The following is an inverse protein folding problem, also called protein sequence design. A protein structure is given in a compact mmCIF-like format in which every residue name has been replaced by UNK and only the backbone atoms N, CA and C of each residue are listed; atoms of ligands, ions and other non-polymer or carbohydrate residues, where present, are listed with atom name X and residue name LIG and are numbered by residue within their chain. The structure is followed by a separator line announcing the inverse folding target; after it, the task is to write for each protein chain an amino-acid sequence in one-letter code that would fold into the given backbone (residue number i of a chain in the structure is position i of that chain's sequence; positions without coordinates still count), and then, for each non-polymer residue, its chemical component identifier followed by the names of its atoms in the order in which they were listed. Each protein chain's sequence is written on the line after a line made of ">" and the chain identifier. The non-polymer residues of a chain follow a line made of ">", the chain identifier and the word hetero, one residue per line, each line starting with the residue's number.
data_IF_979736576286
#
_entry.id   IF_979736576286
#
_cell.length_a   1.000
_cell.length_b   1.000
_cell.length_c   1.000
_cell.angle_alpha   90.00
_cell.angle_beta   90.00
_cell.angle_gamma   90.00
#
_symmetry.space_group_name_H-M   'P 1'
#
loop_
_entity.id
_entity.type
_entity.pdbx_description
1 polymer ?
#
# COMPACT_ATOMS: atom_id res chain seq x y z
N UNK A 1 -47.61 -15.80 12.09
CA UNK A 1 -47.41 -16.93 12.75
C UNK A 1 -46.01 -16.42 13.87
N UNK A 2 -45.88 -16.03 15.20
CA UNK A 2 -45.49 -14.98 15.81
C UNK A 2 -43.83 -15.94 15.89
N UNK A 3 -43.01 -15.96 16.40
CA UNK A 3 -41.67 -16.45 16.66
C UNK A 3 -41.57 -16.22 18.28
N UNK A 4 -42.06 -16.69 18.89
CA UNK A 4 -41.59 -15.85 20.40
C UNK A 4 -40.06 -16.42 20.60
N UNK A 5 -39.42 -14.85 21.21
CA UNK A 5 -38.01 -15.08 21.62
C UNK A 5 -37.82 -15.71 22.71
N UNK A 6 -38.96 -16.55 23.61
CA UNK A 6 -38.45 -16.84 24.87
C UNK A 6 -37.74 -18.45 24.79
N UNK A 7 -37.47 -19.04 23.93
CA UNK A 7 -37.43 -20.14 23.45
C UNK A 7 -35.61 -20.41 23.44
N UNK A 8 -35.08 -21.07 24.23
CA UNK A 8 -33.45 -20.77 24.67
C UNK A 8 -32.63 -21.53 23.50
N UNK A 9 -33.76 -22.42 23.29
CA UNK A 9 -32.96 -22.87 21.73
C UNK A 9 -32.68 -22.15 20.27
N UNK A 10 -33.77 -21.25 20.27
CA UNK A 10 -33.62 -19.86 19.56
C UNK A 10 -32.64 -18.87 19.26
N UNK A 11 -32.34 -18.84 20.60
CA UNK A 11 -31.71 -18.08 21.20
C UNK A 11 -29.95 -18.55 21.02
N UNK A 12 -29.91 -19.89 21.07
CA UNK A 12 -28.92 -20.70 21.19
C UNK A 12 -28.40 -20.48 19.62
N UNK A 13 -29.13 -20.89 18.59
CA UNK A 13 -28.65 -21.20 17.38
C UNK A 13 -28.71 -19.42 16.87
N UNK A 14 -29.37 -18.45 17.44
CA UNK A 14 -28.67 -17.01 16.60
C UNK A 14 -27.49 -16.37 17.27
N UNK A 15 -27.11 -17.02 18.56
CA UNK A 15 -25.39 -16.59 19.07
C UNK A 15 -24.92 -17.52 18.38
N UNK A 16 -25.29 -18.68 17.82
CA UNK A 16 -24.15 -19.65 17.25
C UNK A 16 -23.90 -19.44 15.74
N UNK A 17 -24.90 -18.28 14.59
CA UNK A 17 -25.17 -18.15 13.63
C UNK A 17 -24.51 -16.46 13.74
N UNK A 18 -24.54 -15.95 14.42
CA UNK A 18 -23.75 -14.52 14.74
C UNK A 18 -22.11 -14.90 15.16
N UNK A 19 -21.91 -15.98 15.71
CA UNK A 19 -20.28 -16.56 15.75
C UNK A 19 -19.68 -16.82 14.48
N UNK A 20 -20.65 -17.90 13.95
CA UNK A 20 -20.04 -17.90 12.29
C UNK A 20 -20.16 -16.99 11.34
N UNK A 21 -20.86 -15.72 11.79
CA UNK A 21 -20.67 -14.58 10.85
C UNK A 21 -19.34 -13.71 11.12
N UNK A 22 -19.37 -13.78 12.44
CA UNK A 22 -18.06 -12.95 12.78
C UNK A 22 -16.88 -13.77 12.52
N UNK A 23 -16.72 -15.38 12.31
CA UNK A 23 -15.88 -16.07 12.03
C UNK A 23 -15.04 -15.91 10.35
N UNK A 24 -16.50 -15.82 9.55
CA UNK A 24 -16.57 -15.18 8.12
C UNK A 24 -15.95 -14.03 7.59
N UNK A 25 -16.15 -12.86 8.70
CA UNK A 25 -15.92 -11.65 8.14
C UNK A 25 -14.69 -11.43 8.80
N UNK A 26 -13.78 -12.19 9.27
CA UNK A 26 -12.24 -12.09 9.88
C UNK A 26 -11.32 -13.03 9.36
N UNK A 27 -12.10 -12.89 7.70
CA UNK A 27 -11.06 -13.91 7.06
C UNK A 27 -11.43 -13.47 5.74
N UNK A 28 -11.11 -11.78 5.70
CA UNK A 28 -10.54 -11.44 4.61
C UNK A 28 -9.64 -10.45 4.71
N UNK A 29 -8.43 -10.47 5.76
CA UNK A 29 -6.92 -9.89 5.19
C UNK A 29 -6.35 -11.18 4.36
N UNK A 30 -6.36 -10.98 3.23
CA UNK A 30 -5.77 -11.73 2.01
C UNK A 30 -4.05 -11.22 2.14
N UNK A 31 -3.39 -11.99 2.77
CA UNK A 31 -2.03 -12.25 2.83
C UNK A 31 -1.26 -12.25 1.31
N UNK A 32 -1.29 -11.20 1.09
CA UNK A 32 -0.46 -11.46 -0.45
C UNK A 32 0.32 -12.14 -0.39
N UNK A 33 0.14 -13.67 -0.83
CA UNK A 33 1.28 -14.71 -0.82
C UNK A 33 2.24 -13.97 -1.79
N UNK A 34 3.17 -13.36 -1.48
CA UNK A 34 4.64 -13.38 -2.83
C UNK A 34 4.76 -14.90 -3.10
N UNK A 35 3.54 -15.57 -3.96
CA UNK A 35 4.04 -16.61 -4.93
C UNK A 35 5.06 -16.15 -5.63
N UNK A 36 6.36 -16.70 -5.32
CA UNK A 36 7.56 -16.77 -6.11
C UNK A 36 7.39 -18.34 -7.24
N UNK A 37 5.97 -18.02 -7.99
CA UNK A 37 6.18 -18.35 -9.00
C UNK A 37 6.53 -17.66 -10.14
N UNK A 38 7.65 -17.86 -11.05
CA UNK A 38 7.83 -17.10 -12.14
C UNK A 38 6.86 -17.72 -13.09
N UNK A 39 5.86 -18.11 -13.54
CA UNK A 39 4.94 -18.13 -14.39
C UNK A 39 4.89 -16.96 -15.15
N UNK A 40 4.96 -17.49 -16.22
CA UNK A 40 4.62 -17.16 -17.36
C UNK A 40 4.01 -15.42 -17.82
N UNK A 41 3.19 -14.67 -16.82
CA UNK A 41 2.45 -14.58 -16.70
C UNK A 41 2.81 -13.17 -16.11
N UNK A 42 3.38 -11.54 -16.92
CA UNK A 42 3.43 -10.54 -16.81
C UNK A 42 5.45 -9.87 -16.54
N UNK A 43 6.02 -10.97 -17.05
CA UNK A 43 7.63 -10.33 -17.10
C UNK A 43 8.03 -10.38 -18.24
N UNK A 44 8.53 -8.92 -18.94
CA UNK A 44 9.02 -8.53 -20.07
C UNK A 44 10.46 -8.28 -20.19
N UNK A 45 10.82 -8.68 -21.39
CA UNK A 45 11.62 -9.14 -21.60
C UNK A 45 12.75 -7.34 -22.70
N UNK A 46 13.50 -7.04 -22.07
CA UNK A 46 14.40 -5.98 -23.34
C UNK A 46 15.74 -5.97 -23.62
N UNK A 47 16.44 -5.87 -24.92
CA UNK A 47 18.06 -5.82 -24.92
C UNK A 47 18.73 -4.60 -24.45
N UNK A 48 19.74 -4.67 -23.93
CA UNK A 48 21.05 -3.98 -23.71
C UNK A 48 22.20 -4.17 -24.48
N UNK A 49 22.15 -2.87 -25.21
CA UNK A 49 22.80 -3.22 -26.33
C UNK A 49 24.37 -1.74 -26.18
N UNK A 50 25.37 -1.88 -26.69
CA UNK A 50 26.37 -1.42 -26.70
C UNK A 50 27.34 -1.11 -28.12
N UNK A 51 28.11 -0.39 -27.47
CA UNK A 51 28.85 0.16 -28.91
C UNK A 51 30.56 0.73 -28.72
N UNK A 52 31.44 0.23 -29.20
CA UNK A 52 32.80 0.92 -28.58
C UNK A 52 33.12 1.81 -29.50
N UNK A 53 33.24 2.93 -28.51
CA UNK A 53 33.45 4.69 -29.34
C UNK A 53 32.48 4.82 -30.26
N UNK A 54 32.92 5.18 -31.80
CA UNK A 54 31.51 5.72 -31.93
C UNK A 54 31.51 4.42 -33.32
N UNK A 55 31.49 3.97 -32.96
CA UNK A 55 31.06 2.09 -33.93
C UNK A 55 29.25 2.24 -33.51
N UNK A 56 28.53 1.17 -34.20
CA UNK A 56 27.80 0.71 -34.30
C UNK A 56 26.69 -0.09 -33.17
N UNK A 57 25.93 0.05 -32.81
CA UNK A 57 25.58 -0.76 -31.46
C UNK A 57 25.04 -2.27 -31.79
N UNK A 58 25.68 -3.21 -31.08
CA UNK A 58 25.40 -4.42 -31.19
C UNK A 58 24.87 -5.07 -29.87
N UNK A 59 23.71 -6.45 -29.77
CA UNK A 59 23.26 -6.96 -28.32
C UNK A 59 24.19 -7.53 -27.76
N UNK A 60 24.29 -7.00 -26.52
CA UNK A 60 25.62 -6.71 -25.46
C UNK A 60 24.86 -7.89 -24.22
N UNK A 61 23.54 -7.82 -23.84
CA UNK A 61 22.59 -8.70 -22.43
C UNK A 61 20.94 -8.26 -22.94
N UNK A 62 20.51 -8.74 -21.66
CA UNK A 62 19.20 -9.04 -21.48
C UNK A 62 18.78 -8.53 -20.11
N UNK A 63 17.77 -7.41 -20.33
CA UNK A 63 17.02 -7.24 -18.90
C UNK A 63 15.55 -8.21 -18.62
N UNK A 64 15.45 -8.69 -18.11
CA UNK A 64 13.75 -9.33 -17.59
C UNK A 64 13.78 -8.47 -16.61
N UNK A 65 12.26 -8.49 -16.67
CA UNK A 65 11.53 -7.04 -15.39
C UNK A 65 9.88 -7.85 -15.04
N UNK A 66 9.05 -7.83 -14.21
CA UNK A 66 7.95 -7.84 -13.90
C UNK A 66 6.98 -6.65 -13.83
N UNK A 67 5.93 -6.90 -14.88
CA UNK A 67 5.74 -5.16 -14.98
C UNK A 67 3.95 -5.58 -13.68
N UNK A 68 4.05 -4.78 -12.90
CA UNK A 68 2.77 -4.79 -11.61
C UNK A 68 2.08 -3.65 -12.32
N UNK A 69 1.05 -4.04 -12.16
CA UNK A 69 -0.46 -2.89 -12.38
C UNK A 69 -0.95 -2.76 -10.94
N UNK A 70 -1.10 -1.13 -11.41
CA UNK A 70 -1.05 -0.62 -9.78
C UNK A 70 -2.94 -0.86 -9.92
N UNK A 71 -3.74 -0.39 -8.72
CA UNK A 71 -5.21 -0.32 -8.67
C UNK A 71 -5.61 1.24 -9.30
N UNK A 72 -5.04 2.29 -9.49
CA UNK A 72 -5.13 3.20 -10.49
C UNK A 72 -5.16 3.18 -12.31
N UNK A 73 -4.70 1.78 -12.81
CA UNK A 73 -4.27 1.80 -13.74
C UNK A 73 -3.31 1.69 -14.22
N UNK A 74 -2.25 2.51 -13.68
CA UNK A 74 -0.99 2.36 -14.00
C UNK A 74 -0.03 1.41 -14.03
N UNK A 75 1.14 1.08 -15.24
CA UNK A 75 1.85 -0.09 -15.14
C UNK A 75 3.56 0.57 -15.15
N UNK A 76 4.28 -0.55 -13.91
CA UNK A 76 5.20 -0.21 -13.61
C UNK A 76 5.74 -1.47 -13.55
N UNK A 77 7.27 -1.00 -13.74
CA UNK A 77 8.37 -2.15 -13.93
C UNK A 77 8.93 -2.53 -12.55
N UNK A 78 9.15 -3.76 -12.12
CA UNK A 78 9.53 -4.14 -10.55
C UNK A 78 10.43 -5.73 -11.10
N UNK A 79 11.06 -5.57 -10.07
CA UNK A 79 12.03 -7.38 -9.85
C UNK A 79 12.95 -7.35 -10.82
N UNK A 80 13.85 -6.23 -11.58
CA UNK A 80 14.72 -6.32 -12.34
C UNK A 80 15.82 -7.35 -12.29
N UNK A 81 15.85 -8.04 -13.54
CA UNK A 81 17.18 -8.99 -13.16
C UNK A 81 17.52 -8.37 -14.95
N UNK A 82 18.98 -9.13 -14.56
CA UNK A 82 20.12 -8.57 -15.55
C UNK A 82 21.00 -9.96 -16.03
N UNK A 83 20.78 -10.24 -17.48
CA UNK A 83 21.98 -10.99 -17.58
C UNK A 83 22.52 -10.89 -18.87
N UNK A 84 24.57 -11.09 -18.43
CA UNK A 84 25.37 -9.79 -19.32
C UNK A 84 25.71 -11.14 -20.13
N UNK A 85 25.93 -10.96 -21.51
CA UNK A 85 26.86 -11.62 -22.43
C UNK A 85 28.30 -11.29 -22.43
N UNK A 86 29.33 -12.47 -22.46
CA UNK A 86 30.44 -12.73 -22.24
C UNK A 86 31.29 -11.88 -23.70
N UNK A 87 32.20 -10.91 -23.78
CA UNK A 87 33.20 -10.46 -24.58
C UNK A 87 33.63 -11.87 -25.89
N UNK A 88 33.09 -11.49 -27.30
CA UNK A 88 33.69 -12.44 -28.21
C UNK A 88 35.31 -11.50 -28.31
N UNK A 89 35.78 -12.17 -29.23
CA UNK A 89 37.66 -12.39 -29.13
C UNK A 89 37.78 -10.89 -29.76
N UNK A 90 36.55 -10.57 -31.14
CA UNK A 90 36.91 -9.42 -31.49
C UNK A 90 36.56 -8.36 -30.86
N UNK A 91 35.89 -8.55 -29.52
CA UNK A 91 34.72 -7.32 -29.07
C UNK A 91 36.13 -6.90 -28.29
N UNK A 92 37.00 -8.08 -27.46
CA UNK A 92 37.62 -7.65 -26.68
C UNK A 92 39.21 -7.31 -27.18
N UNK A 93 39.75 -6.72 -28.52
CA UNK A 93 40.43 -6.22 -28.94
C UNK A 93 39.91 -4.67 -29.61
N UNK A 94 38.74 -4.82 -30.05
CA UNK A 94 38.03 -3.41 -29.94
C UNK A 94 38.02 -2.25 -28.57
N UNK A 95 37.92 -3.42 -27.26
CA UNK A 95 37.78 -2.53 -26.23
C UNK A 95 39.29 -2.28 -25.68
N UNK A 96 40.30 -3.25 -25.89
CA UNK A 96 41.50 -2.73 -26.19
C UNK A 96 42.29 -1.47 -26.68
N UNK A 97 41.21 -1.44 -27.82
CA UNK A 97 41.63 0.17 -28.84
C UNK A 97 41.19 1.34 -28.26
N UNK A 98 40.15 1.26 -27.46
CA UNK A 98 39.23 2.09 -26.77
C UNK A 98 40.48 2.37 -25.32
N UNK A 99 40.44 1.42 -24.94
CA UNK A 99 41.25 1.77 -23.28
C UNK A 99 42.77 2.14 -23.86
N UNK A 100 43.47 1.95 -24.66
CA UNK A 100 44.53 2.26 -25.46
C UNK A 100 44.57 3.87 -25.84
N UNK A 101 42.99 4.59 -26.05
CA UNK A 101 42.54 5.83 -26.49
C UNK A 101 41.77 6.58 -25.49
N UNK A 102 41.75 6.16 -24.55
CA UNK A 102 40.87 6.65 -23.29
C UNK A 102 39.48 6.90 -24.02
N UNK A 103 38.50 6.02 -24.99
CA UNK A 103 37.33 6.55 -25.52
C UNK A 103 36.28 5.96 -24.81
N UNK A 104 35.39 6.32 -25.75
CA UNK A 104 33.80 6.06 -24.88
C UNK A 104 33.30 5.10 -24.80
N UNK A 105 33.26 3.77 -24.11
CA UNK A 105 32.18 2.76 -24.41
C UNK A 105 30.88 3.52 -23.78
N UNK A 106 29.93 2.65 -25.28
CA UNK A 106 28.77 3.44 -25.14
C UNK A 106 27.91 2.05 -24.96
N UNK A 107 26.23 2.56 -24.18
CA UNK A 107 25.40 1.64 -24.11
C UNK A 107 24.03 2.36 -24.70
N UNK A 108 23.08 1.48 -24.54
CA UNK A 108 21.75 2.36 -25.38
C UNK A 108 20.83 1.26 -24.49
N UNK A 109 19.79 1.60 -24.76
CA UNK A 109 18.34 1.29 -24.01
C UNK A 109 17.16 1.48 -24.65
N UNK A 110 15.95 0.75 -25.16
CA UNK A 110 14.94 1.12 -25.91
C UNK A 110 14.13 2.01 -25.01
N UNK A 111 13.87 3.14 -25.67
CA UNK A 111 12.87 4.25 -24.58
C UNK A 111 11.85 3.67 -23.86
N UNK A 112 10.54 2.93 -24.54
CA UNK A 112 10.03 2.12 -24.10
C UNK A 112 10.12 0.67 -24.33
N UNK A 113 9.56 -0.29 -23.05
CA UNK A 113 9.66 -1.47 -22.98
C UNK A 113 8.82 -2.45 -23.89
N UNK A 114 7.33 -2.22 -24.10
CA UNK A 114 6.36 -2.80 -23.95
C UNK A 114 5.95 -2.72 -25.63
N UNK A 115 6.02 -1.23 -26.33
CA UNK A 115 6.02 -1.05 -27.76
C UNK A 115 6.89 0.24 -27.85
N UNK A 116 7.73 0.14 -28.32
CA UNK A 116 8.96 1.41 -28.83
C UNK A 116 8.48 1.84 -29.92
N UNK A 117 7.65 2.95 -29.76
CA UNK A 117 7.07 3.58 -30.92
C UNK A 117 8.16 4.30 -31.97
N UNK A 118 9.06 3.08 -32.54
CA UNK A 118 9.89 3.35 -33.14
C UNK A 118 11.42 3.33 -32.46
N UNK A 119 12.47 3.59 -33.21
CA UNK A 119 13.81 3.44 -32.62
C UNK A 119 14.35 4.74 -32.11
N UNK A 120 13.61 5.13 -31.19
CA UNK A 120 13.78 5.55 -29.82
C UNK A 120 14.61 4.95 -28.49
N UNK A 121 16.11 5.20 -28.35
CA UNK A 121 16.99 4.63 -27.59
C UNK A 121 17.18 5.86 -26.78
N UNK A 122 17.69 5.41 -25.54
CA UNK A 122 18.52 6.53 -24.57
C UNK A 122 19.59 5.82 -24.54
N UNK A 123 20.52 6.66 -24.66
CA UNK A 123 22.29 6.25 -24.55
C UNK A 123 23.19 6.82 -23.13
N UNK A 124 23.58 6.15 -22.97
CA UNK A 124 24.73 6.26 -21.70
C UNK A 124 26.17 6.02 -22.42
N UNK A 125 27.63 6.27 -21.79
CA UNK A 125 28.90 6.32 -22.05
C UNK A 125 29.58 6.81 -20.98
N UNK A 126 30.46 5.78 -21.02
CA UNK A 126 31.50 6.08 -20.01
C UNK A 126 32.93 5.96 -20.60
N UNK A 127 34.14 6.68 -19.69
CA UNK A 127 35.40 6.50 -20.40
C UNK A 127 35.43 5.22 -20.15
N UNK A 128 36.23 4.25 -21.35
CA UNK A 128 36.95 2.75 -21.32
C UNK A 128 37.25 2.01 -20.05
N UNK A 129 38.22 3.07 -19.92
CA UNK A 129 39.79 3.03 -19.02
C UNK A 129 39.15 3.29 -17.33
N UNK A 130 37.24 3.26 -17.05
CA UNK A 130 37.18 3.13 -15.77
C UNK A 130 36.40 1.77 -15.57
N UNK A 131 36.16 1.30 -16.24
CA UNK A 131 35.51 -0.04 -16.11
C UNK A 131 36.55 -1.08 -15.57
N UNK A 132 38.03 -1.34 -16.15
CA UNK A 132 38.96 -2.14 -15.87
C UNK A 132 39.38 -1.94 -14.42
N UNK A 133 39.03 -2.89 -13.63
CA UNK A 133 39.78 -3.57 -11.91
C UNK A 133 40.39 -4.99 -12.47
N UNK A 134 39.41 -5.51 -10.97
CA UNK A 134 40.46 -6.75 -11.47
C UNK A 134 39.24 -7.97 -12.27
N UNK A 135 38.25 -7.56 -12.48
CA UNK A 135 37.14 -7.60 -13.36
C UNK A 135 36.86 -6.56 -14.23
N UNK A 136 35.64 -6.52 -15.16
CA UNK A 136 34.93 -5.47 -15.80
C UNK A 136 33.35 -5.15 -14.54
N UNK A 137 34.40 -3.71 -14.03
CA UNK A 137 32.95 -3.62 -13.12
C UNK A 137 31.96 -2.65 -13.55
N UNK A 138 31.08 -2.71 -13.78
CA UNK A 138 29.45 -1.83 -14.29
C UNK A 138 28.85 -1.55 -14.01
N UNK A 139 28.47 -0.82 -13.32
CA UNK A 139 26.97 -0.30 -12.91
C UNK A 139 25.82 0.54 -13.85
N UNK A 140 24.85 0.08 -14.08
CA UNK A 140 23.71 0.53 -14.53
C UNK A 140 22.75 0.74 -13.70
N UNK A 141 21.83 2.50 -13.94
CA UNK A 141 20.95 2.83 -13.08
C UNK A 141 20.27 2.91 -14.44
N UNK A 142 18.95 2.51 -14.44
CA UNK A 142 17.91 2.68 -15.09
C UNK A 142 16.81 3.87 -14.62
N UNK A 143 16.02 5.19 -14.71
CA UNK A 143 15.41 5.63 -14.34
C UNK A 143 14.24 5.44 -15.37
N UNK A 144 13.06 4.91 -14.91
CA UNK A 144 11.91 4.84 -15.69
C UNK A 144 10.90 5.50 -15.06
N UNK A 145 9.40 5.61 -16.04
CA UNK A 145 8.36 6.32 -15.34
C UNK A 145 7.27 5.61 -15.96
N UNK A 146 6.78 4.53 -15.40
CA UNK A 146 5.65 3.42 -15.20
C UNK A 146 6.86 2.19 -16.27
N UNK A 147 6.45 2.16 -17.55
CA UNK A 147 7.13 1.45 -18.70
C UNK A 147 7.72 2.01 -19.88
N UNK A 148 8.15 3.01 -19.66
CA UNK A 148 8.79 4.02 -20.07
C UNK A 148 10.49 4.26 -19.54
N UNK A 149 11.44 4.22 -20.29
CA UNK A 149 12.90 4.52 -19.43
C UNK A 149 13.26 5.72 -20.16
N UNK A 150 13.11 7.10 -18.92
CA UNK A 150 13.52 8.05 -19.22
C UNK A 150 15.47 8.55 -19.45
N UNK A 151 16.16 7.38 -18.56
CA UNK A 151 17.38 7.56 -18.64
C UNK A 151 18.05 6.42 -18.17
N UNK A 152 19.51 6.12 -18.21
CA UNK A 152 19.97 5.76 -17.86
C UNK A 152 21.57 6.34 -17.50
N UNK A 153 22.27 6.20 -16.21
CA UNK A 153 23.14 6.48 -15.77
C UNK A 153 24.48 5.09 -15.82
N UNK A 154 25.18 4.95 -16.62
CA UNK A 154 26.14 4.00 -16.82
C UNK A 154 27.57 4.46 -16.41
N UNK A 155 28.65 3.16 -15.66
CA UNK A 155 29.58 3.68 -15.20
C UNK A 155 30.17 2.66 -14.27
N UNK A 156 31.27 2.90 -13.52
CA UNK A 156 31.77 1.66 -13.17
C UNK A 156 31.38 2.59 -11.35
N UNK A 157 31.56 1.56 -10.19
CA UNK A 157 31.41 1.77 -9.19
C UNK A 157 32.16 2.58 -8.22
N UNK A 158 32.04 3.95 -8.23
CA UNK A 158 33.21 4.78 -7.07
C UNK A 158 33.66 5.61 -8.22
N UNK A 159 34.32 6.68 -8.04
CA UNK A 159 35.19 7.25 -8.66
C UNK A 159 36.07 6.98 -9.46
N UNK A 160 35.99 7.66 -10.96
CA UNK A 160 37.35 7.49 -11.93
C UNK A 160 37.86 8.94 -12.37
N UNK A 161 38.92 9.30 -11.63
CA UNK A 161 39.42 10.57 -11.36
C UNK A 161 40.49 10.87 -12.66
N UNK A 162 40.51 11.87 -12.87
CA UNK A 162 41.68 11.78 -14.15
C UNK A 162 42.82 12.28 -13.23
N UNK A 163 44.50 12.17 -13.90
CA UNK A 163 44.27 11.43 -14.64
C UNK A 163 44.05 9.68 -14.88
N UNK A 164 43.34 9.14 -15.60
CA UNK A 164 42.94 7.67 -16.31
C UNK A 164 43.66 7.03 -16.68
N UNK A 165 44.56 6.15 -15.49
CA UNK A 165 45.50 5.19 -15.81
C UNK A 165 44.89 4.19 -17.01
N UNK A 166 46.07 3.56 -18.09
CA UNK A 166 45.74 2.19 -18.62
C UNK A 166 45.95 1.22 -17.86
N UNK A 167 44.73 0.21 -17.69
CA UNK A 167 44.91 -1.03 -17.02
C UNK A 167 44.06 -1.95 -17.74
N UNK A 168 44.68 -3.51 -18.23
CA UNK A 168 43.57 -4.25 -19.15
C UNK A 168 43.39 -4.88 -17.60
N UNK A 169 42.06 -5.44 -17.96
CA UNK A 169 41.28 -6.68 -16.80
C UNK A 169 41.95 -7.48 -16.72
N UNK A 170 42.29 -8.42 -15.79
CA UNK A 170 42.61 -9.63 -15.52
C UNK A 170 41.58 -10.73 -15.63
N UNK A 171 40.64 -10.60 -16.17
CA UNK A 171 39.58 -11.38 -15.97
C UNK A 171 38.25 -10.42 -16.89
N UNK A 172 38.42 -11.05 -18.10
CA UNK A 172 37.36 -10.35 -19.24
C UNK A 172 35.66 -11.15 -18.98
N UNK A 173 35.58 -10.90 -17.63
CA UNK A 173 34.11 -11.20 -16.91
C UNK A 173 33.61 -9.96 -16.82
N UNK A 174 32.20 -9.27 -16.49
CA UNK A 174 31.17 -8.27 -16.58
C UNK A 174 30.94 -8.94 -15.25
N UNK A 175 30.95 -7.75 -14.46
CA UNK A 175 30.58 -7.67 -12.83
C UNK A 175 29.59 -6.69 -12.84
N UNK A 176 27.88 -6.92 -13.03
CA UNK A 176 27.37 -6.06 -13.49
C UNK A 176 26.71 -6.06 -12.53
N UNK A 177 26.33 -4.43 -11.90
CA UNK A 177 25.15 -3.99 -10.87
C UNK A 177 24.11 -3.40 -11.74
N UNK A 178 23.15 -3.66 -11.36
CA UNK A 178 21.95 -3.02 -12.45
C UNK A 178 20.81 -2.60 -11.08
N UNK A 179 20.37 -1.25 -10.97
CA UNK A 179 19.20 -0.49 -10.39
C UNK A 179 18.52 0.21 -10.96
N UNK A 180 16.79 -0.55 -11.02
CA UNK A 180 16.02 0.54 -11.47
C UNK A 180 15.06 1.43 -10.19
N UNK A 181 15.05 2.32 -10.77
CA UNK A 181 14.47 3.67 -10.12
C UNK A 181 13.30 3.93 -10.83
N UNK A 182 11.95 3.77 -10.25
CA UNK A 182 11.41 4.46 -11.14
C UNK A 182 10.38 5.47 -9.93
N UNK A 183 10.01 6.36 -10.88
CA UNK A 183 9.31 7.80 -10.48
C UNK A 183 8.46 6.98 -9.69
N UNK A 184 8.50 7.69 -8.03
CA UNK A 184 7.80 7.65 -7.28
C UNK A 184 6.96 9.22 -7.10
N UNK A 185 5.55 9.38 -7.28
CA UNK A 185 4.65 10.23 -6.43
C UNK A 185 5.01 10.77 -5.31
N UNK A 186 5.05 11.88 -4.90
CA UNK A 186 5.77 12.33 -3.88
C UNK A 186 4.52 12.26 -2.55
N UNK A 187 4.75 11.71 -1.40
CA UNK A 187 4.07 11.64 0.01
C UNK A 187 2.55 12.56 -0.38
N UNK A 188 1.49 12.45 -0.90
CA UNK A 188 0.85 13.21 -0.55
C UNK A 188 0.79 13.78 0.33
N UNK A 189 0.47 15.13 0.47
CA UNK A 189 0.70 15.99 1.83
C UNK A 189 -0.33 15.43 2.67
N UNK A 190 -0.38 15.61 4.25
CA UNK A 190 -1.57 14.83 5.09
C UNK A 190 -2.59 15.67 4.59
N UNK A 191 -3.53 15.08 4.44
CA UNK A 191 -5.07 16.24 4.32
C UNK A 191 -5.17 16.84 5.22
N UNK A 192 -4.85 18.35 5.36
CA UNK A 192 -5.19 19.17 6.36
C UNK A 192 -6.71 19.46 6.27
N UNK A 193 -7.44 18.79 7.03
CA UNK A 193 -8.36 18.78 7.56
C UNK A 193 -9.15 19.98 7.66
N UNK A 194 -10.06 20.96 7.20
CA UNK A 194 -10.28 21.81 6.74
C UNK A 194 -10.43 22.62 9.03
N UNK A 195 -9.76 22.56 9.69
CA UNK A 195 -9.76 23.28 10.96
C UNK A 195 -9.45 24.69 10.86
N UNK A 196 -8.79 25.14 9.30
CA UNK A 196 -8.18 26.36 9.35
C UNK A 196 -8.93 27.13 8.74
N UNK A 197 -10.39 26.56 8.35
CA UNK A 197 -11.53 27.72 7.57
C UNK A 197 -12.63 27.79 8.62
N UNK A 198 -12.16 28.15 9.99
CA UNK A 198 -12.64 28.58 11.18
C UNK A 198 -12.23 29.85 11.76
N UNK A 199 -11.11 30.64 11.16
CA UNK A 199 -10.53 31.86 11.97
C UNK A 199 -9.72 32.90 10.77
N UNK A 200 -10.76 33.44 9.96
CA UNK A 200 -10.01 34.95 9.70
C UNK A 200 -10.47 35.89 10.52
N UNK A 201 -8.84 35.89 11.34
CA UNK A 201 -8.99 37.20 12.34
C UNK A 201 -7.86 36.69 13.63
N UNK A 202 -6.60 37.12 13.63
CA UNK A 202 -5.89 37.43 14.91
C UNK A 202 -5.18 36.40 15.09
N UNK A 203 -4.05 36.94 14.57
CA UNK A 203 -2.66 36.41 15.98
C UNK A 203 -3.43 36.47 17.46
N UNK A 204 -3.14 35.07 18.37
CA UNK A 204 -3.28 35.19 19.41
C UNK A 204 -3.14 33.76 19.89
N UNK A 205 -2.16 33.37 20.71
CA UNK A 205 -1.87 32.32 21.83
C UNK A 205 -2.67 31.32 22.03
N UNK A 206 -1.99 29.66 22.41
CA UNK A 206 -2.88 28.55 22.29
C UNK A 206 -3.78 28.89 23.41
N UNK A 207 -4.84 29.57 23.44
CA UNK A 207 -6.12 29.06 24.66
C UNK A 207 -6.83 27.41 25.05
N UNK A 208 -6.33 27.15 25.92
CA UNK A 208 -6.48 26.21 26.10
C UNK A 208 -8.01 25.93 25.97
N UNK A 209 -9.06 24.92 25.34
CA UNK A 209 -10.41 25.02 25.17
C UNK A 209 -10.80 25.28 26.19
N UNK A 210 -12.01 26.22 26.21
CA UNK A 210 -12.82 27.08 27.78
C UNK A 210 -13.02 25.60 28.44
N UNK A 211 -12.60 25.84 29.96
CA UNK A 211 -13.32 24.56 30.41
C UNK A 211 -14.93 24.65 31.13
N UNK A 212 -15.54 23.53 30.36
CA UNK A 212 -17.08 23.59 29.74
C UNK A 212 -17.29 23.63 31.52
N UNK A 213 -18.35 24.39 31.63
CA UNK A 213 -18.76 24.68 33.36
C UNK A 213 -19.05 22.89 34.00
N UNK A 214 -19.28 22.76 35.45
CA UNK A 214 -19.53 21.80 35.95
C UNK A 214 -21.03 21.07 35.30
N UNK A 215 -21.90 21.84 35.41
CA UNK A 215 -22.94 21.69 34.80
C UNK A 215 -23.05 20.83 33.58
N UNK A 216 -22.17 21.20 32.81
CA UNK A 216 -22.22 20.66 31.21
C UNK A 216 -21.11 19.43 31.25
N UNK A 217 -20.45 19.30 32.01
CA UNK A 217 -19.92 17.66 32.18
C UNK A 217 -20.72 16.80 33.22
N UNK A 218 -21.29 17.08 34.17
CA UNK A 218 -22.09 16.09 35.00
C UNK A 218 -23.91 16.15 34.67
N UNK A 219 -24.54 17.05 34.04
CA UNK A 219 -26.03 17.09 33.77
C UNK A 219 -26.45 16.16 33.14
N UNK A 220 -25.94 14.90 32.16
CA UNK A 220 -26.40 13.94 32.35
C UNK A 220 -26.23 12.79 32.69
N UNK A 221 -25.56 12.74 34.18
CA UNK A 221 -25.33 11.69 35.65
C UNK A 221 -26.61 12.57 36.24
N UNK A 222 -26.49 14.34 36.26
CA UNK A 222 -27.36 14.44 37.82
C UNK A 222 -28.91 14.06 37.01
N UNK A 223 -29.33 14.28 36.15
CA UNK A 223 -30.86 13.87 35.84
C UNK A 223 -31.11 12.53 35.83
N UNK A 224 -30.56 11.58 35.52
CA UNK A 224 -30.80 10.46 35.78
C UNK A 224 -30.89 9.91 37.26
N UNK A 225 -29.85 10.04 37.98
CA UNK A 225 -29.49 10.11 38.67
C UNK A 225 -30.67 10.77 40.07
N UNK A 226 -30.98 11.69 39.85
CA UNK A 226 -31.83 12.49 40.61
C UNK A 226 -33.67 11.82 40.13
N UNK A 227 -34.04 11.05 38.77
CA UNK A 227 -35.31 10.57 38.57
C UNK A 227 -35.03 9.25 39.60
N UNK A 228 -33.85 8.39 39.61
CA UNK A 228 -33.91 7.18 40.52
C UNK A 228 -33.73 7.27 41.51
N UNK A 229 -33.30 8.54 42.39
CA UNK A 229 -33.08 8.90 44.27
C UNK A 229 -34.99 9.41 44.41
N UNK A 230 -35.51 9.91 43.25
CA UNK A 230 -37.15 10.46 43.61
C UNK A 230 -37.82 9.61 43.57
N UNK A 231 -37.85 8.33 42.68
CA UNK A 231 -38.29 7.11 42.44
C UNK A 231 -38.14 6.03 43.46
N UNK A 232 -37.06 5.98 44.09
CA UNK A 232 -36.57 5.32 45.65
C UNK A 232 -37.29 6.09 46.59
N UNK A 233 -37.29 7.28 46.42
CA UNK A 233 -37.83 7.75 47.98
C UNK A 233 -39.15 8.09 47.84
N UNK A 234 -40.01 7.74 46.54
CA UNK A 234 -41.47 7.76 47.00
C UNK A 234 -41.74 6.40 46.81
N UNK A 235 -40.94 5.37 46.73
CA UNK A 235 -41.19 3.72 46.94
C UNK A 235 -41.23 3.78 48.55
N UNK A 236 -40.23 4.31 49.03
CA UNK A 236 -39.71 4.36 50.78
C UNK A 236 -40.63 4.91 51.69
N UNK A 237 -41.62 6.43 50.86
CA UNK A 237 -42.41 7.12 52.04
C UNK A 237 -44.11 6.02 51.54
N UNK A 238 -44.31 5.26 50.48
CA UNK A 238 -45.09 4.97 50.27
C UNK A 238 -45.04 3.25 50.77
N UNK A 239 -44.58 2.15 52.16
CA UNK A 239 -44.11 1.60 52.43
C UNK A 239 -45.29 1.68 53.53
N UNK A 240 -46.64 0.46 53.13
CA UNK A 240 -47.30 -0.05 54.40
C UNK A 240 -46.74 -0.57 55.52
N UNK A 241 -46.42 -0.25 56.44
CA UNK A 241 -45.87 -1.61 57.99
C UNK A 241 -46.96 -2.52 57.43
N UNK A 242 -46.32 -3.83 57.27
CA UNK A 242 -47.04 -5.46 58.24
C UNK A 242 -47.85 -5.91 57.49
N UNK A 243 -47.28 -7.66 57.59
CA UNK A 243 -48.71 -8.84 57.39
C UNK A 243 -48.92 -9.40 56.25
N UNK A 244 -48.41 -10.70 56.11
CA UNK A 244 -48.91 -11.80 56.54
C UNK A 244 -49.48 -12.21 55.25
N UNK A 245 -49.15 -13.62 54.67
CA UNK A 245 -49.63 -13.95 54.01
C UNK A 245 -51.10 -14.72 54.59
N UNK A 246 -51.96 -15.58 53.98
CA UNK A 246 -53.29 -16.31 54.78
C UNK A 246 -54.41 -16.31 54.28
N UNK A 247 -55.27 -16.92 53.22
CA UNK A 247 -56.39 -17.58 53.49
C UNK A 247 -57.74 -16.47 52.69
N UNK A 248 -58.51 -17.45 52.15
CA UNK A 248 -59.93 -17.46 52.07
C UNK A 248 -61.07 -16.27 52.11
N UNK A 249 -61.42 -16.17 50.88
CA UNK A 249 -62.71 -16.54 50.73
C UNK A 249 -63.75 -16.09 49.45
N UNK A 250 -64.43 -17.00 48.91
CA UNK A 250 -65.04 -15.81 47.58
C UNK A 250 -66.16 -15.53 48.41
N UNK A 251 -67.68 -15.33 47.67
CA UNK A 251 -67.36 -14.09 45.65
C UNK A 251 -68.90 -13.21 46.25
N UNK A 252 -68.70 -12.63 44.41
CA UNK A 252 -70.10 -11.97 44.69
C UNK A 252 -69.64 -10.38 44.05
N UNK A 253 -70.40 -9.71 43.23
CA UNK A 253 -71.25 -10.14 42.18
C UNK A 253 -71.30 -8.72 40.96
N UNK A 254 -71.11 -9.23 39.83
CA UNK A 254 -72.17 -9.01 38.31
C UNK A 254 -71.88 -7.50 38.21
N UNK A 255 -71.64 -7.61 36.71
CA UNK A 255 -71.86 -7.26 35.45
C UNK A 255 -71.55 -5.59 35.38
N UNK A 256 -71.21 -4.78 34.14
CA UNK A 256 -71.56 -5.27 32.53
C UNK A 256 -70.53 -4.31 31.17
N UNK A 257 -70.61 -4.54 30.42
CA UNK A 257 -70.18 -3.62 29.38
C UNK A 257 -68.74 -4.09 28.54
N UNK A 258 -69.06 -4.86 27.45
CA UNK A 258 -68.10 -4.58 26.42
C UNK A 258 -68.90 -2.95 25.45
N UNK A 259 -67.86 -2.53 24.34
CA UNK A 259 -68.06 -2.90 23.10
C UNK A 259 -66.57 -2.71 22.09
N UNK A 260 -66.80 -3.22 20.91
CA UNK A 260 -66.37 -4.55 20.04
C UNK A 260 -65.06 -4.04 19.31
N UNK A 261 -64.88 -5.59 18.73
CA UNK A 261 -64.00 -5.54 17.85
C UNK A 261 -64.61 -5.41 16.28
N UNK A 262 -64.31 -4.69 14.90
CA UNK A 262 -64.11 -5.02 14.04
C UNK A 262 -63.09 -4.24 13.11
N UNK A 263 -62.41 -5.38 12.82
CA UNK A 263 -61.72 -6.13 11.80
C UNK A 263 -61.72 -5.66 10.34
N UNK A 264 -60.74 -5.73 9.38
CA UNK A 264 -60.42 -5.01 7.78
C UNK A 264 -60.38 -6.10 7.13
N UNK A 265 -60.50 -5.09 5.45
CA UNK A 265 -60.53 -5.57 4.82
C UNK A 265 -61.99 -4.77 3.81
N UNK A 266 -62.07 -3.76 2.68
CA UNK A 266 -60.94 -4.15 1.24
C UNK A 266 -60.66 -3.00 0.80
#
# INVERSE_FOLDING_TARGET
>A
MGLSLSNPLVFFFFILALFAFFSLAFQSDELLVDDDEFGLEGGIQFQLEHAFGDSDFFTAGTFTARLKTWNHGGQTLTKLRFSRNAFSAEEKEKFSRLLQGDDFYRIRLPSNVLSPPGRDFVVSSVKARCLPRDALDEHIVINTDGVNILGVNYGAPGACPYPRQLKLPSKWSFNSHTILKNTEQAPRAPIFTEDILGGEGGEGETVPPPERSFWAKYWMYLIPLGLIVMNAITQAMNLPEEQAAGQAQQPTAVQRGAPPSAVRRR
#
